data_IF_552465239664
#
_entry.id   IF_552465239664
#
_cell.length_a   1.000
_cell.length_b   1.000
_cell.length_c   1.000
_cell.angle_alpha   90.00
_cell.angle_beta   90.00
_cell.angle_gamma   90.00
#
_symmetry.space_group_name_H-M   'P 1'
#
loop_
_entity.id
_entity.type
_entity.pdbx_description
1 polymer ?
#
# COMPACT_ATOMS: atom_id res chain seq x y z
N UNK A 1 11.74 8.97 -0.98
CA UNK A 1 10.13 9.86 -0.85
C UNK A 1 9.27 8.96 -1.50
N UNK A 2 8.09 8.53 -1.27
CA UNK A 2 6.75 7.73 -2.10
C UNK A 2 6.66 9.10 -2.89
N UNK A 3 6.67 9.55 -3.95
CA UNK A 3 6.20 10.69 -4.84
C UNK A 3 4.37 10.84 -3.80
N UNK A 4 3.67 12.28 -3.54
CA UNK A 4 2.74 12.18 -2.89
C UNK A 4 1.67 12.19 -4.07
N UNK A 5 0.60 11.11 -3.73
CA UNK A 5 -0.60 11.27 -4.45
C UNK A 5 -1.45 9.95 -4.86
N UNK A 6 -0.22 8.42 -4.77
CA UNK A 6 -1.16 7.31 -4.75
C UNK A 6 -1.47 6.60 -3.55
N UNK A 7 -1.63 7.21 -2.52
CA UNK A 7 -2.37 6.77 -0.83
C UNK A 7 -3.65 6.85 -0.75
N UNK A 8 -4.17 5.99 -0.25
CA UNK A 8 -5.44 6.34 -0.32
C UNK A 8 -5.67 7.74 0.97
N UNK A 9 -6.39 8.22 1.08
CA UNK A 9 -6.59 9.95 1.73
C UNK A 9 -6.91 9.29 3.48
N UNK A 10 -7.74 8.35 3.25
CA UNK A 10 -7.69 7.90 5.11
C UNK A 10 -6.40 7.53 5.63
N UNK A 11 -5.23 6.71 4.59
CA UNK A 11 -3.55 6.27 4.90
C UNK A 11 -3.22 7.59 5.42
N UNK A 12 -3.13 8.91 4.39
CA UNK A 12 -2.72 9.74 4.65
C UNK A 12 -3.15 10.64 6.09
N UNK A 13 -4.33 10.44 6.68
CA UNK A 13 -4.78 11.09 7.42
C UNK A 13 -4.28 10.08 8.57
N UNK A 14 -4.61 9.36 8.55
CA UNK A 14 -4.43 8.13 9.70
C UNK A 14 -3.08 8.42 10.27
N UNK A 15 -1.77 8.33 9.27
CA UNK A 15 -0.52 8.66 9.73
C UNK A 15 -0.18 10.44 10.23
N UNK A 16 -0.60 10.97 9.82
CA UNK A 16 -1.07 12.52 10.14
C UNK A 16 -1.54 13.03 12.02
N UNK A 17 -2.43 12.29 11.92
CA UNK A 17 -3.06 11.90 13.27
C UNK A 17 -2.32 11.66 14.27
N UNK A 18 -1.58 11.00 14.39
CA UNK A 18 -0.30 10.20 15.59
C UNK A 18 -1.06 9.36 16.58
N UNK A 19 -1.99 9.07 15.78
CA UNK A 19 -3.17 7.95 16.71
C UNK A 19 -2.43 6.87 16.96
N UNK A 20 -2.21 6.15 17.87
CA UNK A 20 -1.83 4.46 18.37
C UNK A 20 -2.61 3.95 17.63
N UNK A 21 -2.09 2.73 17.16
CA UNK A 21 -1.92 1.52 15.52
C UNK A 21 -3.34 1.36 16.23
N UNK A 22 -4.23 1.19 17.51
CA UNK A 22 -5.14 0.43 17.29
C UNK A 22 -6.57 1.11 17.25
N UNK A 23 -6.56 2.32 16.51
CA UNK A 23 -7.61 3.15 15.93
C UNK A 23 -7.71 3.13 14.76
N UNK A 24 -8.69 2.30 13.90
CA UNK A 24 -8.46 2.64 12.29
C UNK A 24 -9.18 3.58 11.91
N UNK A 25 -9.37 4.45 11.14
CA UNK A 25 -10.16 5.40 10.52
C UNK A 25 -11.06 4.24 10.05
N UNK A 26 -12.75 5.26 10.32
CA UNK A 26 -14.09 5.00 9.27
C UNK A 26 -13.59 4.82 8.01
N UNK A 27 -14.00 3.66 7.47
CA UNK A 27 -14.16 3.52 5.76
C UNK A 27 -15.90 3.85 5.26
N UNK A 28 -15.89 5.20 4.95
CA UNK A 28 -17.74 5.46 4.53
C UNK A 28 -18.14 4.48 3.25
N UNK A 29 -17.11 4.23 2.29
CA UNK A 29 -16.97 3.40 1.11
C UNK A 29 -16.10 2.54 0.98
N UNK A 30 -16.57 0.92 1.36
CA UNK A 30 -14.86 0.36 1.37
C UNK A 30 -14.44 0.03 -0.21
N UNK A 31 -15.52 0.07 -0.82
CA UNK A 31 -15.55 -0.61 -2.60
C UNK A 31 -14.02 0.86 -3.26
N UNK A 32 -14.14 2.00 -2.84
CA UNK A 32 -13.65 2.75 -3.23
C UNK A 32 -11.79 3.03 -2.76
N UNK A 33 -11.83 2.89 -1.26
CA UNK A 33 -10.85 2.60 -0.60
C UNK A 33 -10.49 1.36 -1.21
N UNK A 34 -10.91 -0.35 -1.55
CA UNK A 34 -10.49 -0.91 -1.91
C UNK A 34 -9.89 -0.97 -3.35
N UNK A 35 -10.35 0.10 -4.07
CA UNK A 35 -9.65 0.40 -5.52
C UNK A 35 -8.52 1.31 -5.58
N UNK A 36 -8.75 2.26 -4.68
CA UNK A 36 -7.16 3.02 -4.42
C UNK A 36 -6.36 2.35 -3.77
N UNK A 37 -6.49 1.08 -2.54
CA UNK A 37 -5.44 0.97 -2.10
C UNK A 37 -4.64 -0.02 -2.91
N UNK A 38 -5.74 -1.14 -3.83
CA UNK A 38 -5.40 -1.83 -4.74
C UNK A 38 -4.29 -1.61 -5.90
N UNK A 39 -4.66 0.13 -6.21
CA UNK A 39 -3.76 0.86 -7.00
C UNK A 39 -2.24 1.53 -6.68
N UNK A 40 -2.93 1.48 -4.67
CA UNK A 40 -1.19 1.87 -4.00
C UNK A 40 -0.23 0.65 -3.96
N UNK A 41 -1.11 -0.63 -3.66
CA UNK A 41 0.23 -1.95 -3.20
C UNK A 41 0.40 -2.18 -4.86
N UNK A 42 -0.42 -2.00 -5.61
CA UNK A 42 0.41 -2.49 -7.25
C UNK A 42 1.55 -1.40 -7.71
N UNK A 43 1.41 -0.09 -7.17
CA UNK A 43 2.58 0.70 -7.40
C UNK A 43 3.49 0.36 -6.56
N UNK A 44 3.42 -0.06 -6.00
CA UNK A 44 4.63 -0.84 -4.82
C UNK A 44 4.98 -2.50 -5.49
N UNK A 45 4.88 -2.65 -6.03
CA UNK A 45 5.53 -3.57 -6.83
C UNK A 45 5.95 -3.77 -8.24
N UNK A 46 7.15 -4.76 -8.61
CA UNK A 46 7.62 -4.59 -9.57
C UNK A 46 6.63 -4.86 -10.61
N UNK A 47 7.24 -4.51 -12.14
CA UNK A 47 6.18 -4.73 -13.05
C UNK A 47 5.82 -6.42 -13.55
N UNK A 48 6.67 -7.65 -13.08
CA UNK A 48 7.04 -8.57 -13.46
C UNK A 48 5.79 -9.41 -12.59
N UNK A 49 5.74 -9.14 -11.31
CA UNK A 49 4.45 -8.99 -10.32
C UNK A 49 3.05 -8.65 -10.90
N UNK A 50 2.90 -7.60 -11.77
CA UNK A 50 1.69 -6.85 -12.29
C UNK A 50 0.66 -8.13 -12.70
N UNK A 51 0.33 -9.06 -12.54
CA UNK A 51 -0.22 -10.42 -13.55
C UNK A 51 -1.35 -10.21 -13.23
N UNK A 52 -2.72 -9.70 -13.09
CA UNK A 52 -3.74 -9.85 -13.33
C UNK A 52 -4.57 -10.26 -11.77
N UNK A 53 -5.08 -11.39 -11.51
CA UNK A 53 -5.01 -11.49 -10.35
C UNK A 53 -4.47 -13.50 -9.65
N UNK A 54 -3.87 -13.69 -10.60
CA UNK A 54 -2.94 -14.94 -10.62
C UNK A 54 -2.02 -14.40 -9.82
N UNK A 55 -1.60 -15.27 -8.97
CA UNK A 55 -0.20 -15.96 -8.05
C UNK A 55 0.88 -16.29 -8.85
N UNK A 56 1.76 -15.44 -9.23
CA UNK A 56 3.11 -15.24 -9.51
C UNK A 56 3.94 -15.77 -8.81
N UNK A 57 4.75 -16.89 -9.18
CA UNK A 57 6.40 -17.92 -9.07
C UNK A 57 6.73 -16.89 -9.79
N UNK A 58 7.27 -15.66 -9.69
CA UNK A 58 8.24 -14.89 -10.91
C UNK A 58 9.79 -13.65 -9.59
N UNK A 59 10.59 -14.65 -10.36
CA UNK A 59 12.07 -13.93 -9.60
C UNK A 59 12.22 -12.83 -10.34
N UNK A 60 11.87 -11.36 -9.24
CA UNK A 60 12.54 -10.60 -9.38
C UNK A 60 13.96 -10.01 -8.85
N UNK A 61 14.60 -8.90 -9.70
CA UNK A 61 16.12 -8.78 -8.63
C UNK A 61 15.93 -7.75 -8.44
N UNK A 62 17.59 -7.78 -7.33
CA UNK A 62 17.40 -6.70 -6.39
C UNK A 62 17.26 -5.35 -7.24
N UNK A 63 17.80 -4.94 -7.78
CA UNK A 63 17.29 -3.65 -8.75
C UNK A 63 16.19 -3.33 -9.61
N UNK A 64 15.30 -4.31 -9.46
CA UNK A 64 13.58 -3.98 -9.82
C UNK A 64 13.13 -4.02 -8.41
N UNK A 65 13.56 -4.60 -7.63
CA UNK A 65 13.05 -3.70 -6.01
C UNK A 65 13.52 -2.52 -5.50
N UNK A 66 14.98 -2.10 -5.53
CA UNK A 66 15.34 -1.29 -5.43
C UNK A 66 14.79 0.19 -6.13
N UNK A 67 14.39 -0.15 -7.11
CA UNK A 67 13.31 1.12 -7.75
C UNK A 67 12.16 1.73 -6.67
N UNK A 68 11.43 0.67 -6.23
CA UNK A 68 10.26 0.69 -4.96
C UNK A 68 10.82 0.60 -3.82
N UNK A 69 11.88 0.07 -3.35
CA UNK A 69 12.38 0.22 -1.95
C UNK A 69 12.41 2.00 -1.26
N UNK A 70 11.84 3.05 -1.63
CA UNK A 70 11.39 4.30 -1.22
C UNK A 70 10.66 4.09 0.14
N UNK A 71 10.47 2.50 0.67
CA UNK A 71 9.89 2.36 1.62
C UNK A 71 10.48 2.94 2.83
N UNK A 72 9.58 3.71 4.04
CA UNK A 72 10.35 3.33 5.58
C UNK A 72 9.98 2.49 6.30
N UNK A 73 10.98 2.72 7.39
CA UNK A 73 11.12 0.95 7.81
C UNK A 73 9.44 0.42 8.03
N UNK A 74 8.45 0.91 8.20
CA UNK A 74 7.25 0.83 8.68
C UNK A 74 6.48 0.29 7.14
N UNK A 75 6.92 0.42 5.68
CA UNK A 75 6.21 0.20 4.69
C UNK A 75 5.26 -1.01 4.80
N UNK A 76 5.90 -2.14 5.10
CA UNK A 76 5.41 -3.65 5.00
C UNK A 76 3.92 -3.41 6.24
N UNK A 77 4.48 -3.08 7.20
CA UNK A 77 3.42 -3.02 8.28
C UNK A 77 1.89 -1.92 7.68
N UNK A 78 2.59 -1.14 7.55
CA UNK A 78 1.41 -0.19 7.11
C UNK A 78 0.16 -0.79 5.89
N UNK A 79 0.98 -1.81 5.04
CA UNK A 79 -0.26 -2.73 4.30
C UNK A 79 -0.41 -3.23 4.86
N UNK A 80 -0.15 -4.27 6.09
CA UNK A 80 -0.98 -5.16 6.39
C UNK A 80 -2.41 -4.14 7.22
N UNK A 81 -1.80 -3.55 8.18
CA UNK A 81 -2.72 -2.30 9.10
C UNK A 81 -3.81 -2.03 8.24
N UNK A 82 -3.55 -1.18 7.19
CA UNK A 82 -4.49 -0.85 6.11
C UNK A 82 -5.63 -1.90 5.67
N UNK A 83 -5.13 -2.71 5.45
CA UNK A 83 -5.77 -4.02 4.50
C UNK A 83 -6.94 -4.40 5.67
N UNK A 84 -6.26 -4.55 7.05
CA UNK A 84 -7.81 -4.53 8.00
C UNK A 84 -8.78 -3.73 7.87
N UNK A 85 -8.55 -2.72 7.34
CA UNK A 85 -10.13 -1.43 7.34
C UNK A 85 -11.10 -1.53 6.69
N UNK A 86 -11.05 -2.77 6.21
CA UNK A 86 -12.29 -3.19 5.44
C UNK A 86 -12.00 -4.52 4.74
#
# INVERSE_FOLDING_TARGET
RLEPGGQPKELVEWLKKKKTIMSPPKIEKPSDFGLQWRTYYRSLQPFKRLAGEELLQVECTMDEWRKLMKGTKNGFFLLIVTLCWW
#
